data_IF_213171203343
#
_entry.id   IF_213171203343
#
_cell.length_a   1.000
_cell.length_b   1.000
_cell.length_c   1.000
_cell.angle_alpha   90.00
_cell.angle_beta   90.00
_cell.angle_gamma   90.00
#
_symmetry.space_group_name_H-M   'P 1'
#
loop_
_entity.id
_entity.type
_entity.pdbx_description
1 polymer ?
#
# COMPACT_ATOMS: atom_id res chain seq x y z
N UNK A 1 48.18 6.13 15.32
CA UNK A 1 47.60 7.28 15.32
C UNK A 1 47.26 7.92 13.55
N UNK A 2 46.26 7.40 13.01
CA UNK A 2 46.58 7.91 11.40
C UNK A 2 45.35 9.28 11.17
N UNK A 3 46.06 10.41 11.80
CA UNK A 3 45.16 11.60 11.34
C UNK A 3 45.81 12.60 10.40
N UNK A 4 45.48 12.65 9.00
CA UNK A 4 46.03 13.54 8.39
C UNK A 4 44.96 14.79 8.36
N UNK A 5 45.63 16.01 8.60
CA UNK A 5 45.39 17.49 8.54
C UNK A 5 45.57 18.15 7.59
N UNK A 6 45.06 19.14 6.90
CA UNK A 6 45.60 20.22 6.23
C UNK A 6 43.85 21.00 5.74
N UNK A 7 44.53 22.39 4.93
CA UNK A 7 43.71 22.95 5.01
C UNK A 7 42.01 22.58 4.60
N UNK A 8 42.05 22.28 3.49
CA UNK A 8 41.07 21.74 2.82
C UNK A 8 40.81 20.18 2.77
N UNK A 9 40.87 19.92 3.94
CA UNK A 9 40.77 18.03 3.84
C UNK A 9 39.13 17.71 3.88
N UNK A 10 38.20 18.70 4.33
CA UNK A 10 37.00 18.33 4.89
C UNK A 10 36.33 18.48 3.52
N UNK A 11 36.39 19.44 2.34
CA UNK A 11 35.68 20.03 1.45
C UNK A 11 36.26 18.61 0.25
N UNK A 12 37.79 18.33 0.26
CA UNK A 12 38.47 17.48 -0.26
C UNK A 12 37.35 15.99 -0.01
N UNK A 13 37.24 15.82 1.24
CA UNK A 13 36.26 14.11 1.41
C UNK A 13 35.20 14.75 1.35
N UNK A 14 34.16 15.59 1.26
CA UNK A 14 32.88 15.49 0.68
C UNK A 14 33.23 15.66 -0.81
N UNK A 15 33.80 16.52 -1.45
CA UNK A 15 33.89 16.44 -3.15
C UNK A 15 33.76 14.79 -3.65
N UNK A 16 35.35 13.82 -3.03
CA UNK A 16 35.09 12.59 -3.15
C UNK A 16 34.08 11.81 -2.76
N UNK A 17 33.56 11.84 -1.97
CA UNK A 17 32.13 11.55 -1.14
C UNK A 17 31.03 11.32 -2.70
N UNK A 18 31.20 12.85 -2.99
CA UNK A 18 29.85 13.04 -4.24
C UNK A 18 30.53 12.15 -5.73
N UNK A 19 31.42 12.12 -5.98
CA UNK A 19 31.94 11.38 -7.42
C UNK A 19 32.20 10.00 -6.75
N UNK A 20 32.37 9.31 -5.81
CA UNK A 20 33.02 7.62 -5.78
C UNK A 20 31.74 6.82 -5.93
N UNK A 21 31.74 6.50 -6.94
CA UNK A 21 30.70 4.87 -7.64
C UNK A 21 29.83 4.40 -6.81
N UNK A 22 30.80 3.51 -5.86
CA UNK A 22 30.69 2.89 -4.63
C UNK A 22 30.03 3.68 -3.35
N UNK A 23 30.10 4.71 -3.11
CA UNK A 23 29.46 5.40 -1.70
C UNK A 23 28.15 5.86 -2.44
N UNK A 24 27.96 6.05 -3.85
CA UNK A 24 26.87 6.83 -4.16
C UNK A 24 25.93 5.81 -4.66
N UNK A 25 26.15 4.32 -4.64
CA UNK A 25 25.22 2.89 -4.72
C UNK A 25 24.81 2.34 -3.58
N UNK A 26 26.05 2.90 -2.63
CA UNK A 26 25.52 2.22 -1.31
C UNK A 26 24.91 2.91 -0.22
N UNK A 27 25.06 4.54 0.08
CA UNK A 27 24.63 5.32 0.36
C UNK A 27 23.33 6.16 -0.38
N UNK A 28 22.36 5.17 -0.89
CA UNK A 28 20.96 6.04 -1.48
C UNK A 28 20.86 7.23 -0.55
N UNK A 29 20.62 8.67 -1.34
CA UNK A 29 20.26 9.42 -0.73
C UNK A 29 18.67 9.56 0.48
N UNK A 30 18.96 9.54 1.77
CA UNK A 30 17.83 9.62 2.84
C UNK A 30 17.24 11.46 2.41
N UNK A 31 17.37 11.72 1.74
CA UNK A 31 16.92 13.21 1.22
C UNK A 31 15.86 13.45 0.05
N UNK A 32 14.74 12.05 0.47
CA UNK A 32 13.44 13.12 0.55
C UNK A 32 13.05 12.67 1.42
N UNK A 33 12.33 13.87 2.26
CA UNK A 33 10.88 14.10 2.81
C UNK A 33 9.92 13.15 2.40
N UNK A 34 9.49 11.96 2.73
CA UNK A 34 8.46 11.42 2.09
C UNK A 34 7.72 12.38 2.08
N UNK A 35 7.55 12.24 0.29
CA UNK A 35 6.54 13.51 -0.51
C UNK A 35 5.05 13.62 0.35
N UNK A 36 4.63 15.24 0.62
CA UNK A 36 3.83 15.56 1.68
C UNK A 36 2.29 14.07 1.53
N UNK A 37 2.56 13.50 2.77
CA UNK A 37 1.43 12.30 2.87
C UNK A 37 0.50 12.98 2.37
N UNK A 38 -0.13 12.52 1.50
CA UNK A 38 -1.51 13.00 0.85
C UNK A 38 -2.92 12.33 1.91
N UNK A 39 -3.46 13.15 2.84
CA UNK A 39 -4.03 12.91 3.72
C UNK A 39 -5.72 12.65 2.54
N UNK A 40 -6.00 11.30 2.48
CA UNK A 40 -7.30 10.96 2.13
C UNK A 40 -8.31 11.57 3.12
N UNK A 41 -9.21 12.82 2.45
CA UNK A 41 -10.21 12.82 3.05
C UNK A 41 -11.11 12.34 4.16
N UNK A 42 -11.68 12.24 5.65
CA UNK A 42 -12.39 11.43 6.26
C UNK A 42 -14.02 11.53 5.42
N UNK A 43 -14.39 10.40 5.62
CA UNK A 43 -15.83 10.13 4.87
C UNK A 43 -16.94 10.93 6.00
N UNK A 44 -18.04 11.69 5.60
CA UNK A 44 -19.16 12.05 6.64
C UNK A 44 -20.22 11.73 6.57
N UNK A 45 -20.08 10.55 5.66
CA UNK A 45 -21.39 9.39 5.93
C UNK A 45 -20.89 7.78 5.61
N UNK A 46 -21.83 7.04 6.33
CA UNK A 46 -21.71 5.67 6.12
C UNK A 46 -21.26 5.37 4.74
N UNK A 47 -20.47 4.03 4.53
CA UNK A 47 -20.00 3.95 2.62
C UNK A 47 -19.84 4.63 2.13
N UNK A 48 -19.21 6.04 1.94
CA UNK A 48 -19.02 7.27 1.16
C UNK A 48 -17.66 6.96 0.95
N UNK A 49 -16.90 6.38 2.29
CA UNK A 49 -15.51 5.91 1.20
C UNK A 49 -14.81 4.26 1.97
N UNK A 50 -14.18 3.77 0.86
CA UNK A 50 -13.79 2.50 1.22
C UNK A 50 -12.83 1.34 1.27
N UNK A 51 -12.21 1.33 1.92
CA UNK A 51 -11.04 0.34 1.53
C UNK A 51 -11.10 -1.56 1.39
N UNK A 52 -10.26 -1.26 0.43
CA UNK A 52 -10.57 -3.17 -0.45
C UNK A 52 -9.20 -3.55 0.17
N UNK A 53 -8.71 -4.75 0.56
CA UNK A 53 -7.57 -5.47 1.05
C UNK A 53 -7.81 -6.56 0.69
N UNK A 54 -6.89 -7.48 -0.10
CA UNK A 54 -6.84 -9.19 -0.28
C UNK A 54 -6.49 -9.94 0.73
N UNK A 55 -6.18 -10.65 1.42
CA UNK A 55 -5.69 -11.95 2.48
C UNK A 55 -5.45 -12.76 1.37
N UNK A 56 -4.68 -13.45 1.05
CA UNK A 56 -4.32 -14.71 -0.12
C UNK A 56 -3.32 -15.83 0.16
N UNK A 57 -3.24 -16.02 1.55
CA UNK A 57 -2.14 -17.03 2.14
C UNK A 57 -3.03 -17.83 2.68
N UNK A 58 -4.27 -18.41 2.68
CA UNK A 58 -5.49 -19.33 2.93
C UNK A 58 -4.95 -20.44 2.77
N UNK A 59 -5.03 -21.58 3.24
CA UNK A 59 -5.03 -23.06 2.73
C UNK A 59 -6.77 -23.47 2.01
N UNK A 60 -7.18 -23.90 1.15
CA UNK A 60 -7.93 -23.92 0.15
C UNK A 60 -9.07 -24.51 1.64
N UNK A 61 -10.64 -24.08 1.79
CA UNK A 61 -10.80 -24.44 2.59
C UNK A 61 -12.84 -24.49 2.24
N UNK A 62 -13.00 -25.12 3.11
CA UNK A 62 -14.95 -25.51 2.57
C UNK A 62 -14.99 -26.11 1.13
N UNK A 63 -16.46 -26.23 1.11
CA UNK A 63 -17.21 -27.53 -0.36
C UNK A 63 -16.10 -26.40 -1.43
N UNK A 64 -15.93 -25.06 -1.54
CA UNK A 64 -16.14 -24.14 -2.94
C UNK A 64 -14.45 -23.60 -2.45
N UNK A 65 -13.68 -24.38 -1.72
CA UNK A 65 -11.96 -24.29 -2.05
C UNK A 65 -11.75 -23.08 -2.22
N UNK A 66 -11.93 -22.10 -0.99
CA UNK A 66 -11.66 -20.85 -1.21
C UNK A 66 -10.51 -20.47 -0.42
N UNK A 67 -9.21 -19.99 -1.18
CA UNK A 67 -8.26 -19.82 -1.00
C UNK A 67 -7.86 -18.02 -0.06
N UNK A 68 -8.58 -17.17 -0.28
CA UNK A 68 -8.32 -15.68 -0.23
C UNK A 68 -9.51 -14.99 0.19
N UNK A 69 -9.92 -13.75 0.79
CA UNK A 69 -10.47 -12.73 1.44
C UNK A 69 -10.43 -11.33 1.12
N UNK A 70 -11.31 -11.09 0.44
CA UNK A 70 -11.91 -9.67 0.02
C UNK A 70 -12.35 -9.60 1.37
N UNK A 71 -11.24 -7.93 1.93
CA UNK A 71 -11.54 -7.32 3.10
C UNK A 71 -11.80 -6.10 2.65
N UNK A 72 -13.36 -5.31 2.96
CA UNK A 72 -13.52 -4.40 2.68
C UNK A 72 -13.75 -3.68 3.94
N UNK A 73 -13.37 -2.46 4.03
CA UNK A 73 -13.44 -1.38 5.50
C UNK A 73 -14.12 -0.28 5.04
N UNK A 74 -15.19 -0.04 5.91
CA UNK A 74 -16.08 1.04 5.95
C UNK A 74 -15.15 2.26 6.44
N UNK A 75 -14.45 3.36 5.93
CA UNK A 75 -13.86 4.36 6.14
C UNK A 75 -15.08 4.59 7.54
N UNK A 76 -15.78 5.11 7.29
CA UNK A 76 -16.61 5.70 8.62
C UNK A 76 -16.95 5.29 9.67
N UNK A 77 -17.62 3.75 9.75
CA UNK A 77 -17.73 3.27 10.55
C UNK A 77 -16.74 2.38 10.59
N UNK A 78 -15.69 2.08 10.87
CA UNK A 78 -14.33 0.93 11.18
C UNK A 78 -14.67 -0.27 10.70
N UNK A 79 -15.95 -0.62 10.35
CA UNK A 79 -16.52 -2.19 10.38
C UNK A 79 -16.13 -3.04 9.31
N UNK A 80 -15.47 -3.86 9.55
CA UNK A 80 -14.88 -5.07 8.31
C UNK A 80 -16.15 -5.75 7.75
N UNK A 81 -16.32 -5.97 6.37
CA UNK A 81 -16.89 -6.99 5.83
C UNK A 81 -15.87 -8.17 5.08
N UNK A 82 -16.06 -9.18 5.29
CA UNK A 82 -15.08 -10.24 4.96
C UNK A 82 -15.66 -11.03 3.85
N UNK A 83 -15.42 -11.52 2.68
CA UNK A 83 -15.92 -11.94 1.47
C UNK A 83 -15.29 -13.10 1.21
N UNK A 84 -15.30 -14.25 1.10
CA UNK A 84 -13.90 -15.75 0.72
C UNK A 84 -14.26 -15.25 -0.82
N UNK A 85 -12.99 -15.30 -1.42
CA UNK A 85 -12.74 -15.36 -3.08
C UNK A 85 -11.38 -16.51 -2.88
N UNK A 86 -11.30 -16.48 -4.75
CA UNK A 86 -10.12 -17.06 -4.79
C UNK A 86 -8.97 -16.34 -5.31
N UNK A 87 -7.83 -16.68 -5.13
CA UNK A 87 -6.79 -15.88 -5.03
C UNK A 87 -6.33 -15.27 -7.17
N UNK A 88 -7.34 -16.56 -7.46
CA UNK A 88 -7.32 -16.81 -9.22
C UNK A 88 -7.99 -15.78 -9.56
N UNK A 89 -9.18 -15.33 -8.57
CA UNK A 89 -10.08 -14.42 -8.92
C UNK A 89 -9.47 -13.19 -10.01
N UNK A 90 -10.41 -12.73 -11.39
CA UNK A 90 -9.80 -11.94 -12.18
C UNK A 90 -10.70 -10.28 -11.30
N UNK A 91 -10.05 -9.42 -11.73
CA UNK A 91 -10.56 -8.09 -11.57
C UNK A 91 -11.93 -7.95 -11.93
N UNK A 92 -13.00 -8.55 -12.81
CA UNK A 92 -14.01 -8.72 -12.59
C UNK A 92 -15.01 -9.60 -11.67
N UNK A 93 -14.10 -10.48 -11.64
CA UNK A 93 -15.03 -11.51 -11.12
C UNK A 93 -14.92 -10.43 -9.27
N UNK A 94 -13.80 -9.85 -9.35
CA UNK A 94 -13.70 -9.34 -7.97
C UNK A 94 -14.76 -8.26 -8.16
N UNK A 95 -14.75 -7.07 -8.92
CA UNK A 95 -16.06 -6.58 -8.71
C UNK A 95 -17.47 -7.06 -9.12
N UNK A 96 -17.55 -7.93 -9.76
CA UNK A 96 -19.01 -8.50 -9.67
C UNK A 96 -19.09 -8.97 -8.18
N UNK A 97 -17.97 -9.62 -7.14
CA UNK A 97 -18.16 -10.22 -5.87
C UNK A 97 -18.76 -8.69 -4.92
N UNK A 98 -17.46 -7.56 -5.21
CA UNK A 98 -18.35 -6.51 -4.30
C UNK A 98 -19.51 -5.32 -4.71
N UNK A 99 -19.81 -5.29 -6.33
CA UNK A 99 -20.98 -4.98 -6.44
C UNK A 99 -22.59 -5.96 -5.75
N UNK A 100 -22.24 -7.13 -5.91
CA UNK A 100 -23.77 -8.09 -5.74
C UNK A 100 -23.65 -8.21 -3.68
N UNK A 101 -22.54 -7.91 -2.91
CA UNK A 101 -21.98 -8.14 -2.22
C UNK A 101 -22.53 -7.40 -0.88
N UNK A 102 -21.76 -6.32 -1.67
CA UNK A 102 -21.90 -4.27 -0.71
C UNK A 102 -22.72 -3.65 -1.20
N UNK A 103 -22.26 -3.28 -2.37
CA UNK A 103 -22.75 -1.84 -3.11
C UNK A 103 -23.83 -1.54 -3.16
N UNK A 104 -24.58 -2.93 -3.64
CA UNK A 104 -26.07 -3.20 -3.73
C UNK A 104 -26.99 -3.31 -2.38
N UNK A 105 -26.22 -3.34 -1.45
CA UNK A 105 -26.82 -3.66 -0.29
C UNK A 105 -26.36 -1.99 0.84
N UNK A 106 -26.14 -1.18 -0.12
CA UNK A 106 -24.88 0.23 0.89
C UNK A 106 -25.57 1.16 0.09
N UNK A 107 -25.79 2.07 1.18
CA UNK A 107 -25.67 3.73 0.39
C UNK A 107 -24.58 3.89 -0.97
N UNK A 108 -24.63 4.90 -1.48
CA UNK A 108 -23.55 5.26 -2.50
C UNK A 108 -22.00 5.61 -1.63
N UNK A 109 -21.48 4.69 -2.58
CA UNK A 109 -19.62 4.55 -2.13
C UNK A 109 -19.13 5.48 -3.17
N UNK A 110 -18.66 6.00 -2.77
CA UNK A 110 -18.40 7.53 -3.52
C UNK A 110 -16.48 7.20 -3.92
N UNK A 111 -16.04 6.89 -2.87
CA UNK A 111 -13.80 6.76 -2.95
C UNK A 111 -13.85 5.35 -2.55
N UNK A 112 -12.97 4.29 -3.45
CA UNK A 112 -12.55 2.78 -3.47
C UNK A 112 -11.51 2.91 -3.33
N UNK A 113 -10.87 2.64 -2.16
CA UNK A 113 -8.94 2.82 -1.97
C UNK A 113 -8.62 1.55 -1.91
N UNK A 114 -7.52 1.04 -2.98
CA UNK A 114 -7.14 -0.19 -2.94
C UNK A 114 -5.83 0.17 -3.15
N UNK A 115 -4.66 -1.11 -2.86
CA UNK A 115 -3.31 -0.71 -2.87
C UNK A 115 -3.33 -1.79 -4.52
N UNK A 116 -1.82 -0.98 -4.54
CA UNK A 116 -1.76 -1.22 -6.27
C UNK A 116 -0.86 -2.98 -6.52
N UNK A 117 -1.18 -3.85 -5.49
CA UNK A 117 -1.11 -4.90 -5.74
C UNK A 117 -1.21 -5.78 -7.25
N UNK A 118 -0.48 -6.81 -7.44
CA UNK A 118 -1.02 -7.41 -9.33
C UNK A 118 -1.79 -8.18 -8.65
N UNK A 119 -3.07 -7.95 -8.02
CA UNK A 119 -3.81 -9.29 -7.97
C UNK A 119 -5.32 -8.71 -8.64
#
# INVERSE_FOLDING_TARGET
>A
MNCAWWPSWRKEAIEYCHTCDRCQKANRSTGNKFGLIIHIQEPKSLWEAVHLDWVTAFPPSGDKGYNSCLVILDRYSKTPIFLPCHKEDSSMDTALLLWNRVISHTDLVRNIINDRDPK
#
